data_IF_834752969151
#
_entry.id   IF_834752969151
#
_cell.length_a   1.000
_cell.length_b   1.000
_cell.length_c   1.000
_cell.angle_alpha   90.00
_cell.angle_beta   90.00
_cell.angle_gamma   90.00
#
_symmetry.space_group_name_H-M   'P 1'
#
loop_
_entity.id
_entity.type
_entity.pdbx_description
1 polymer ?
#
# COMPACT_ATOMS: atom_id res chain seq x y z
N UNK A 1 15.02 8.79 -14.63
CA UNK A 1 14.35 7.86 -14.39
C UNK A 1 12.73 9.02 -14.48
N UNK A 2 11.80 8.62 -14.69
CA UNK A 2 10.75 8.98 -14.91
C UNK A 2 9.67 8.63 -13.80
N UNK A 3 8.78 9.21 -13.39
CA UNK A 3 7.76 9.23 -12.10
C UNK A 3 7.37 7.30 -12.05
N UNK A 4 6.95 7.33 -13.34
CA UNK A 4 5.84 6.00 -13.55
C UNK A 4 7.14 4.72 -13.25
N UNK A 5 8.51 4.55 -13.60
CA UNK A 5 9.61 3.75 -13.38
C UNK A 5 9.74 3.77 -12.07
N UNK A 6 9.84 4.94 -11.39
CA UNK A 6 9.87 4.69 -9.71
C UNK A 6 8.99 4.07 -9.18
N UNK A 7 7.56 4.29 -9.76
CA UNK A 7 5.97 4.00 -8.96
C UNK A 7 6.35 2.29 -9.38
N UNK A 8 6.49 1.74 -10.56
CA UNK A 8 6.87 0.86 -10.80
C UNK A 8 7.42 -0.26 -10.31
N UNK A 9 8.89 0.25 -9.64
CA UNK A 9 9.79 -0.32 -8.81
C UNK A 9 9.27 -0.56 -7.55
N UNK A 10 8.87 0.55 -6.92
CA UNK A 10 8.00 0.09 -5.66
C UNK A 10 6.80 -1.16 -5.84
N UNK A 11 6.15 -0.78 -6.19
CA UNK A 11 5.05 -1.92 -6.39
C UNK A 11 5.30 -3.21 -6.70
N UNK A 12 6.19 -3.37 -7.64
CA UNK A 12 6.56 -4.59 -7.44
C UNK A 12 7.63 -5.30 -6.48
N UNK A 13 8.79 -4.43 -5.71
CA UNK A 13 9.23 -4.72 -4.64
C UNK A 13 8.16 -5.17 -3.52
N UNK A 14 6.95 -4.12 -3.43
CA UNK A 14 5.92 -4.37 -1.87
C UNK A 14 5.14 -5.70 -2.39
N UNK A 15 4.80 -6.01 -3.80
CA UNK A 15 3.70 -7.24 -4.28
C UNK A 15 5.25 -8.53 -3.71
N UNK A 16 6.49 -8.39 -4.12
CA UNK A 16 7.05 -9.12 -3.96
C UNK A 16 7.63 -9.45 -2.49
N UNK A 17 7.65 -8.56 -1.75
CA UNK A 17 7.61 -8.36 -0.37
C UNK A 17 6.70 -9.19 0.49
N UNK A 18 5.27 -8.89 -0.07
CA UNK A 18 4.34 -9.24 0.48
C UNK A 18 3.81 -10.75 0.42
N UNK A 19 4.23 -10.95 -0.89
CA UNK A 19 3.84 -12.26 -1.45
C UNK A 19 2.36 -11.79 -2.55
N UNK A 20 2.19 -10.78 -2.81
CA UNK A 20 1.20 -10.23 -3.24
C UNK A 20 1.66 -10.33 -4.99
N UNK A 21 0.20 -9.26 -5.64
CA UNK A 21 0.49 -9.24 -6.74
C UNK A 21 0.21 -7.36 -7.21
N UNK A 22 0.32 -6.88 -8.19
CA UNK A 22 0.73 -5.87 -8.58
C UNK A 22 -0.59 -5.65 -9.56
N UNK A 23 -1.82 -4.73 -9.75
CA UNK A 23 -2.78 -4.65 -10.11
C UNK A 23 -2.41 -4.44 -11.58
N UNK A 24 -3.11 -4.33 -12.42
CA UNK A 24 -2.94 -4.13 -13.67
C UNK A 24 -2.82 -2.93 -13.99
N UNK A 25 -1.83 -2.53 -14.47
CA UNK A 25 -2.47 -0.80 -14.60
C UNK A 25 -2.73 -0.49 -16.12
N UNK A 26 -4.21 -0.48 -16.49
CA UNK A 26 -4.86 -0.41 -17.71
C UNK A 26 -4.40 0.90 -18.47
N UNK A 27 -4.05 1.91 -17.80
CA UNK A 27 -3.74 3.20 -18.24
C UNK A 27 -5.26 3.54 -19.18
N UNK A 28 -6.28 3.01 -19.11
CA UNK A 28 -7.31 3.27 -19.30
C UNK A 28 -7.73 4.42 -18.97
N UNK A 29 -7.78 4.88 -17.40
CA UNK A 29 -8.57 6.07 -16.75
C UNK A 29 -9.83 5.27 -16.02
N UNK A 30 -9.73 3.69 -16.19
CA UNK A 30 -10.21 3.10 -15.41
C UNK A 30 -10.10 2.98 -14.01
N UNK A 31 -11.33 2.64 -12.73
CA UNK A 31 -10.92 2.25 -11.37
C UNK A 31 -9.79 1.72 -11.64
N UNK A 32 -8.83 1.91 -10.60
CA UNK A 32 -7.40 1.70 -10.37
C UNK A 32 -7.82 1.00 -8.79
N UNK A 33 -7.55 -0.37 -8.72
CA UNK A 33 -7.84 -0.99 -7.71
C UNK A 33 -7.28 -1.44 -7.06
N UNK A 34 -6.40 -0.46 -6.52
CA UNK A 34 -5.03 -0.40 -5.42
C UNK A 34 -3.85 -0.69 -6.34
N UNK A 35 -2.58 -0.39 -5.70
CA UNK A 35 -1.54 -0.77 -6.40
C UNK A 35 -1.36 -2.48 -6.43
N UNK A 36 -1.39 -2.81 -5.04
CA UNK A 36 -1.08 -4.09 -4.76
C UNK A 36 -2.23 -5.05 -4.08
N UNK A 37 -2.30 -6.43 -4.30
CA UNK A 37 -3.51 -6.73 -3.18
C UNK A 37 -2.85 -8.24 -3.25
N UNK A 38 -3.15 -8.41 -1.85
CA UNK A 38 -2.18 -9.53 -0.72
C UNK A 38 -3.66 -10.67 -0.86
N UNK A 39 -3.36 -11.98 -1.42
CA UNK A 39 -4.21 -13.06 -1.03
C UNK A 39 -6.08 -12.12 -1.31
N UNK A 40 -6.53 -12.32 -0.36
CA UNK A 40 -7.97 -12.21 -0.64
C UNK A 40 -8.71 -10.74 0.10
N UNK A 41 -7.73 -10.23 1.46
CA UNK A 41 -8.22 -9.67 2.32
C UNK A 41 -7.32 -8.16 1.52
N UNK A 42 -6.16 -7.89 1.68
CA UNK A 42 -5.52 -6.86 1.85
C UNK A 42 -5.66 -6.39 0.34
N UNK A 43 -5.58 -4.94 0.51
CA UNK A 43 -5.01 -3.65 -0.72
C UNK A 43 -4.49 -2.70 -0.08
N UNK A 44 -3.26 -2.89 -1.03
CA UNK A 44 -2.79 -1.84 -0.55
C UNK A 44 -2.11 -0.84 -2.00
N UNK A 45 -1.67 0.56 -1.23
CA UNK A 45 -1.85 2.03 -2.16
C UNK A 45 -0.56 2.13 -1.83
N UNK A 46 0.41 2.15 -2.61
CA UNK A 46 2.08 2.15 -2.95
C UNK A 46 1.65 4.07 -3.36
N UNK A 47 2.94 4.55 -2.53
CA UNK A 47 3.64 6.14 -2.69
C UNK A 47 4.67 6.20 -2.54
N UNK A 48 5.95 6.99 -3.57
CA UNK A 48 7.28 7.23 -3.62
C UNK A 48 7.41 8.38 -3.87
N UNK A 49 8.24 8.79 -3.43
CA UNK A 49 9.12 9.75 -3.70
C UNK A 49 10.74 9.82 -5.18
N UNK A 50 9.99 10.54 -6.15
CA UNK A 50 11.45 10.76 -7.11
C UNK A 50 12.85 11.19 -6.58
N UNK A 51 13.08 11.67 -5.80
CA UNK A 51 14.52 12.04 -4.96
C UNK A 51 14.24 11.32 -3.94
N UNK A 52 15.31 11.26 -3.07
CA UNK A 52 15.50 10.73 -1.78
C UNK A 52 14.92 12.59 -0.71
N UNK A 53 14.49 11.95 0.32
CA UNK A 53 13.61 12.86 0.68
C UNK A 53 13.73 12.72 2.65
N UNK A 54 13.52 13.73 3.13
CA UNK A 54 13.35 13.58 4.82
C UNK A 54 12.23 13.51 4.84
N UNK A 55 11.08 13.86 4.29
CA UNK A 55 9.82 14.03 4.90
C UNK A 55 8.93 13.28 3.82
N UNK A 56 7.61 13.06 4.41
CA UNK A 56 6.63 12.57 3.41
C UNK A 56 4.54 13.14 3.83
N UNK A 57 4.24 13.47 2.88
CA UNK A 57 3.10 14.01 3.40
C UNK A 57 2.38 13.04 3.48
N UNK A 58 1.17 12.42 4.03
CA UNK A 58 0.18 11.09 3.55
C UNK A 58 -0.92 11.94 4.17
N UNK A 59 -1.62 12.23 2.58
CA UNK A 59 -2.98 12.91 2.48
C UNK A 59 -3.94 12.38 2.72
N UNK A 60 -4.79 12.42 3.70
CA UNK A 60 -5.89 11.79 4.61
C UNK A 60 -6.79 11.36 3.09
N UNK A 61 -6.94 12.02 2.21
CA UNK A 61 -7.74 11.61 0.73
C UNK A 61 -7.57 10.38 0.32
N UNK A 62 -6.34 10.14 0.68
CA UNK A 62 -5.27 8.60 0.05
C UNK A 62 -5.98 7.32 1.07
N UNK A 63 -6.20 8.19 2.22
CA UNK A 63 -6.80 6.87 3.23
C UNK A 63 -8.36 6.34 2.48
N UNK A 64 -9.05 7.49 2.55
CA UNK A 64 -10.48 7.39 2.34
C UNK A 64 -10.93 6.52 1.20
N UNK A 65 -10.09 7.29 0.10
CA UNK A 65 -10.16 6.29 -1.13
C UNK A 65 -10.01 5.21 -0.88
N UNK A 66 -8.71 5.03 -0.47
CA UNK A 66 -8.20 2.99 -0.29
C UNK A 66 -9.37 2.72 0.16
N UNK A 67 -10.13 3.01 1.55
CA UNK A 67 -11.31 2.21 2.21
C UNK A 67 -12.18 1.97 1.39
N UNK A 68 -12.51 3.25 0.49
CA UNK A 68 -13.52 2.83 -0.57
C UNK A 68 -13.52 2.06 -1.40
N UNK A 69 -12.08 1.85 -1.39
CA UNK A 69 -12.06 0.55 -2.78
C UNK A 69 -12.33 -0.91 -1.79
N UNK A 70 -11.62 -0.87 -0.79
CA UNK A 70 -11.65 -1.97 0.00
C UNK A 70 -13.39 -2.33 0.43
N UNK A 71 -14.26 -1.30 0.23
CA UNK A 71 -15.62 -1.36 0.75
C UNK A 71 -15.68 -2.41 -0.68
N UNK A 72 -15.57 -1.53 -1.97
CA UNK A 72 -16.39 -1.91 -3.07
C UNK A 72 -15.32 -3.77 -3.30
N UNK A 73 -14.14 -3.57 -3.32
CA UNK A 73 -13.57 -5.15 -3.21
C UNK A 73 -13.73 -6.57 -2.53
N UNK A 74 -14.37 -5.77 -1.29
CA UNK A 74 -14.85 -6.86 -0.12
C UNK A 74 -13.49 -7.53 0.31
N UNK A 75 -12.59 -6.87 0.09
CA UNK A 75 -10.99 -6.73 1.01
C UNK A 75 -11.24 -6.30 2.79
N UNK A 76 -11.19 -6.68 3.60
CA UNK A 76 -11.25 -5.82 5.22
C UNK A 76 -10.21 -5.13 5.51
N UNK A 77 -9.19 -5.20 5.06
CA UNK A 77 -7.91 -4.91 5.32
C UNK A 77 -7.14 -3.53 4.57
N UNK A 78 -6.93 -2.54 4.89
CA UNK A 78 -6.14 -1.73 4.08
C UNK A 78 -4.27 -1.34 4.81
N UNK A 79 -3.62 -0.93 3.73
CA UNK A 79 -2.13 -0.58 4.43
C UNK A 79 -1.93 0.68 2.77
N UNK A 80 -1.42 1.63 3.66
CA UNK A 80 -0.96 2.76 2.53
C UNK A 80 0.90 2.52 2.89
N UNK A 81 1.55 2.00 1.63
CA UNK A 81 2.81 1.99 1.84
C UNK A 81 3.94 2.90 1.25
N UNK A 82 4.56 3.44 1.61
CA UNK A 82 5.25 4.85 1.29
C UNK A 82 6.71 4.40 1.44
N UNK A 83 7.93 5.13 1.10
CA UNK A 83 9.25 5.39 1.23
C UNK A 83 9.40 6.78 0.79
N UNK A 84 11.18 7.39 1.44
CA UNK A 84 11.34 8.33 1.13
C UNK A 84 12.04 8.75 -0.22
N UNK A 85 11.88 8.34 -1.24
CA UNK A 85 12.16 7.95 -2.84
C UNK A 85 13.55 6.98 -2.82
N UNK A 86 13.83 5.64 -1.84
CA UNK A 86 14.52 4.87 -1.95
C UNK A 86 13.52 3.28 -1.66
N UNK A 87 13.77 2.76 -2.86
CA UNK A 87 13.28 1.46 -2.47
C UNK A 87 13.61 0.26 -1.94
N UNK A 88 13.21 -0.11 -0.84
CA UNK A 88 13.94 -0.92 0.74
C UNK A 88 13.79 -0.59 1.67
N UNK A 89 13.35 0.32 1.92
CA UNK A 89 12.97 1.13 3.11
C UNK A 89 11.34 1.64 3.06
N UNK A 90 10.39 0.52 2.62
CA UNK A 90 9.04 0.97 2.89
C UNK A 90 8.94 0.89 4.56
N UNK A 91 8.11 2.23 4.20
CA UNK A 91 7.02 2.17 5.88
C UNK A 91 5.02 1.73 5.47
N UNK A 92 4.71 1.18 6.27
CA UNK A 92 3.43 1.20 6.24
C UNK A 92 2.69 1.79 7.50
N UNK A 93 1.68 2.50 6.83
CA UNK A 93 0.27 2.94 7.73
C UNK A 93 -1.06 2.14 7.31
N UNK A 94 -1.43 1.95 8.50
CA UNK A 94 -2.34 0.71 8.75
C UNK A 94 -3.37 1.75 9.76
N UNK A 95 -5.07 0.98 9.89
CA UNK A 95 -5.53 1.74 10.59
C UNK A 95 -5.41 1.04 12.07
N UNK A 96 -5.28 2.15 13.04
CA UNK A 96 -4.98 1.98 14.38
C UNK A 96 -5.71 0.50 15.14
N UNK A 97 -7.00 0.52 14.78
CA UNK A 97 -7.82 -0.81 15.28
C UNK A 97 -6.87 -2.01 14.98
N UNK A 98 -6.41 -2.08 13.39
CA UNK A 98 -5.75 -3.59 12.49
C UNK A 98 -4.82 -3.35 13.64
N UNK A 99 -3.17 -2.42 14.26
CA UNK A 99 -2.50 -2.48 14.56
C UNK A 99 -2.96 -3.30 16.33
N UNK A 100 -3.97 -2.86 16.90
CA UNK A 100 -4.28 -3.13 17.78
C UNK A 100 -4.91 -5.04 17.97
N UNK A 101 -5.00 -5.24 16.67
CA UNK A 101 -5.99 -6.38 16.69
C UNK A 101 -4.66 -7.55 16.63
N UNK A 102 -3.55 -7.23 15.66
CA UNK A 102 -2.19 -7.59 15.59
C UNK A 102 -1.22 -7.83 16.82
N UNK A 103 -1.60 -6.80 17.91
CA UNK A 103 -0.94 -7.03 19.07
C UNK A 103 -1.43 -7.82 19.91
N UNK A 104 -2.81 -7.81 20.07
CA UNK A 104 -3.62 -8.78 21.19
C UNK A 104 -3.23 -10.26 20.20
N UNK A 105 -3.23 -10.41 18.89
CA UNK A 105 -3.00 -12.00 18.40
C UNK A 105 -1.52 -12.55 19.15
N UNK A 106 -0.15 -11.81 18.97
CA UNK A 106 0.84 -11.70 19.28
C UNK A 106 1.14 -12.17 20.73
N UNK A 107 -0.16 -11.36 21.57
CA UNK A 107 0.11 -12.05 23.14
C UNK A 107 -0.60 -13.08 23.05
N UNK A 108 -1.92 -13.52 22.80
CA UNK A 108 -1.81 -15.02 22.59
C UNK A 108 -0.57 -16.04 22.40
N UNK A 109 -0.15 -15.94 21.50
CA UNK A 109 1.15 -16.59 21.12
C UNK A 109 2.20 -16.51 21.65
N UNK A 110 2.50 -15.88 22.61
CA UNK A 110 3.50 -15.27 23.73
C UNK A 110 3.00 -16.25 25.19
#
# INVERSE_FOLDING_TARGET
MSTRSRSDEQEQYVANYLDGEVTPNSGAGHTKKGDVLVDSFYIVECKTKMQPTTQFTIKKEWLTKLQQQSLAMHRPYIALVFDFGKVGEEYAVIPLQDLKDYIEKLKEEL
#
